data_IF_582693807316
#
_entry.id   IF_582693807316
#
_cell.length_a   1.000
_cell.length_b   1.000
_cell.length_c   1.000
_cell.angle_alpha   90.00
_cell.angle_beta   90.00
_cell.angle_gamma   90.00
#
_symmetry.space_group_name_H-M   'P 1'
#
loop_
_entity.id
_entity.type
_entity.pdbx_description
1 polymer ?
#
# COMPACT_ATOMS: atom_id res chain seq x y z
N UNK A 1 69.57 -13.08 -3.78
CA UNK A 1 68.02 -11.73 -3.27
C UNK A 1 67.25 -12.09 -3.69
N UNK A 2 66.09 -12.39 -3.25
CA UNK A 2 64.54 -12.71 -3.95
C UNK A 2 63.60 -12.16 -3.62
N UNK A 3 63.42 -11.12 -4.75
CA UNK A 3 62.26 -10.23 -4.79
C UNK A 3 61.23 -10.74 -3.90
N UNK A 4 60.83 -10.19 -2.93
CA UNK A 4 59.11 -10.49 -2.25
C UNK A 4 58.16 -10.03 -2.93
N UNK A 5 57.55 -10.45 -3.85
CA UNK A 5 56.71 -10.39 -4.61
C UNK A 5 55.58 -10.56 -3.69
N UNK A 6 55.21 -8.91 -3.23
CA UNK A 6 54.24 -8.35 -1.99
C UNK A 6 52.95 -8.12 -3.22
N UNK A 7 52.19 -10.03 -3.36
CA UNK A 7 50.75 -9.73 -4.01
C UNK A 7 49.68 -9.29 -2.58
N UNK A 8 49.67 -8.08 -3.11
CA UNK A 8 48.62 -7.79 -2.44
C UNK A 8 47.22 -8.67 -2.41
N UNK A 9 46.85 -9.46 -1.48
CA UNK A 9 45.83 -10.68 -0.72
C UNK A 9 44.98 -10.04 -1.11
N UNK A 10 44.69 -10.78 -3.14
CA UNK A 10 42.79 -10.26 -4.35
C UNK A 10 42.14 -10.76 -3.20
N UNK A 11 42.46 -11.83 -2.31
CA UNK A 11 41.47 -12.71 -1.53
C UNK A 11 40.84 -11.62 -0.69
N UNK A 12 41.68 -10.30 -0.09
CA UNK A 12 41.24 -9.58 0.65
C UNK A 12 40.33 -8.07 0.09
N UNK A 13 41.07 -8.20 -1.00
CA UNK A 13 40.41 -7.22 -1.95
C UNK A 13 39.16 -7.95 -2.18
N UNK A 14 38.94 -9.14 -2.75
CA UNK A 14 37.59 -9.69 -3.08
C UNK A 14 36.36 -10.01 -1.69
N UNK A 15 37.20 -9.50 -0.87
CA UNK A 15 36.69 -10.43 0.49
C UNK A 15 35.89 -8.63 1.26
N UNK A 16 36.77 -7.83 0.91
CA UNK A 16 35.86 -6.49 0.74
C UNK A 16 34.96 -5.86 -0.01
N UNK A 17 35.33 -6.03 -1.50
CA UNK A 17 34.39 -5.71 -2.08
C UNK A 17 32.92 -6.50 -1.90
N UNK A 18 32.71 -8.02 -1.70
CA UNK A 18 32.10 -8.61 -1.37
C UNK A 18 31.04 -8.23 -0.13
N UNK A 19 31.68 -7.75 1.11
CA UNK A 19 31.51 -7.30 2.33
C UNK A 19 30.65 -5.98 2.08
N UNK A 20 31.45 -5.12 0.71
CA UNK A 20 30.90 -3.66 0.86
C UNK A 20 28.77 -3.78 0.35
N UNK A 21 29.25 -5.23 -0.91
CA UNK A 21 28.27 -4.99 -1.60
C UNK A 21 26.96 -5.93 -0.62
N UNK A 22 27.12 -6.40 0.45
CA UNK A 22 26.03 -6.70 1.21
C UNK A 22 26.07 -5.41 2.18
N UNK A 23 26.13 -4.91 3.03
CA UNK A 23 25.99 -3.49 3.08
C UNK A 23 25.20 -2.98 2.54
N UNK A 24 25.82 -2.60 1.52
CA UNK A 24 25.08 -1.29 0.49
C UNK A 24 23.80 -2.14 -0.11
N UNK A 25 23.23 -3.33 0.06
CA UNK A 25 22.22 -3.97 -0.20
C UNK A 25 21.11 -3.67 0.93
N UNK A 26 21.60 -3.77 2.01
CA UNK A 26 21.21 -3.61 3.80
C UNK A 26 20.57 -2.02 3.49
N UNK A 27 21.62 -1.31 3.17
CA UNK A 27 20.72 0.17 2.98
C UNK A 27 20.60 0.90 2.34
N UNK A 28 20.09 -0.38 0.95
CA UNK A 28 19.25 0.12 0.18
C UNK A 28 17.72 -0.37 0.47
N UNK A 29 17.72 -1.11 1.27
CA UNK A 29 16.70 -1.75 1.57
C UNK A 29 16.21 -0.84 3.01
N UNK A 30 16.47 -0.32 3.74
CA UNK A 30 16.05 0.59 4.63
C UNK A 30 15.86 2.41 3.98
N UNK A 31 16.28 2.26 3.09
CA UNK A 31 16.10 3.55 2.28
C UNK A 31 15.06 3.09 1.52
N UNK A 32 14.46 2.38 0.95
CA UNK A 32 13.55 2.21 0.54
C UNK A 32 12.14 2.43 1.41
N UNK A 33 12.70 1.37 2.74
CA UNK A 33 11.26 1.74 3.95
C UNK A 33 11.36 2.80 4.41
N UNK A 34 12.31 3.61 4.41
CA UNK A 34 12.24 5.00 5.10
C UNK A 34 11.40 5.81 3.94
N UNK A 35 11.53 5.73 2.71
CA UNK A 35 11.21 6.55 1.40
C UNK A 35 9.71 5.81 1.32
N UNK A 36 9.38 4.89 1.18
CA UNK A 36 7.74 4.60 1.16
C UNK A 36 7.10 4.83 2.34
N UNK A 37 7.86 5.04 3.81
CA UNK A 37 6.97 5.21 4.80
C UNK A 37 6.54 6.42 4.51
N UNK A 38 7.65 7.38 4.09
CA UNK A 38 7.49 9.09 3.80
C UNK A 38 6.28 9.34 2.84
N UNK A 39 6.63 8.48 1.92
CA UNK A 39 5.55 8.67 0.39
C UNK A 39 3.90 8.09 0.93
N UNK A 40 4.17 7.05 2.08
CA UNK A 40 2.33 6.78 2.02
C UNK A 40 2.08 7.79 3.40
N UNK A 41 2.51 8.21 4.14
CA UNK A 41 2.46 9.11 5.29
C UNK A 41 1.92 10.37 4.18
N UNK A 42 2.50 10.69 3.43
CA UNK A 42 2.22 11.59 2.10
C UNK A 42 0.81 11.82 1.53
N UNK A 43 0.51 10.37 1.43
CA UNK A 43 -0.68 10.39 0.66
C UNK A 43 -1.84 10.21 0.89
N UNK A 44 -2.75 11.00 0.64
CA UNK A 44 -3.70 11.79 0.69
C UNK A 44 -4.98 10.87 0.17
N UNK A 45 -4.95 10.60 -1.52
CA UNK A 45 -5.49 9.56 -2.23
C UNK A 45 -5.40 8.31 -2.90
N UNK A 46 -6.67 8.03 -2.86
CA UNK A 46 -6.45 6.05 -3.16
C UNK A 46 -5.64 5.91 -4.05
N UNK A 47 -5.62 6.59 -5.19
CA UNK A 47 -4.87 6.62 -6.43
C UNK A 47 -3.30 6.67 -6.19
N UNK A 48 -2.89 7.55 -5.66
CA UNK A 48 -1.72 7.68 -5.09
C UNK A 48 -0.77 6.87 -4.14
N UNK A 49 -1.62 6.01 -3.40
CA UNK A 49 -1.33 4.57 -2.31
C UNK A 49 -1.52 3.79 -3.83
N UNK A 50 -2.36 3.39 -4.39
CA UNK A 50 -2.22 2.37 -5.37
C UNK A 50 -0.63 2.99 -6.42
N UNK A 51 -0.62 4.05 -7.04
CA UNK A 51 0.53 4.09 -7.35
C UNK A 51 1.71 3.69 -6.53
N UNK A 52 1.92 3.75 -5.16
CA UNK A 52 3.08 4.06 -4.40
C UNK A 52 3.47 2.18 -4.18
N UNK A 53 2.34 1.19 -3.86
CA UNK A 53 1.98 -0.13 -3.64
C UNK A 53 2.69 -0.72 -5.29
N UNK A 54 2.40 0.04 -6.68
CA UNK A 54 3.11 -0.41 -7.56
C UNK A 54 4.43 -0.27 -7.94
N UNK A 55 4.75 0.85 -7.24
CA UNK A 55 5.94 1.58 -7.35
C UNK A 55 7.15 0.64 -6.71
N UNK A 56 6.88 0.51 -5.05
CA UNK A 56 7.67 -0.34 -4.17
C UNK A 56 7.20 -1.93 -4.45
N UNK A 57 6.17 -2.48 -4.41
CA UNK A 57 6.10 -3.77 -4.46
C UNK A 57 5.20 -4.84 -5.53
N UNK A 58 5.41 -3.56 -6.93
CA UNK A 58 5.11 -4.39 -8.19
C UNK A 58 5.86 -5.30 -8.66
N UNK A 59 5.50 -6.31 -9.72
CA UNK A 59 6.65 -6.92 -10.30
C UNK A 59 7.75 -6.26 -10.88
N UNK A 60 8.20 -4.53 -11.16
CA UNK A 60 9.00 -4.17 -11.56
C UNK A 60 9.50 -3.32 -10.40
N UNK A 61 9.03 -3.46 -9.01
CA UNK A 61 9.17 -2.39 -8.01
C UNK A 61 10.50 -2.18 -7.72
N UNK A 62 10.43 -1.51 -7.12
CA UNK A 62 12.32 -1.48 -5.88
C UNK A 62 12.54 -2.63 -5.61
N UNK A 63 11.55 -3.04 -4.75
CA UNK A 63 12.20 -4.06 -4.16
C UNK A 63 12.35 -5.15 -5.16
N UNK A 64 11.83 -5.85 -5.93
CA UNK A 64 11.98 -6.56 -6.74
C UNK A 64 12.87 -6.83 -7.25
N UNK A 65 13.07 -5.27 -7.87
CA UNK A 65 14.81 -5.44 -8.34
C UNK A 65 15.73 -6.04 -7.52
N UNK A 66 15.65 -5.43 -6.02
CA UNK A 66 16.87 -5.64 -5.18
C UNK A 66 16.62 -7.30 -5.07
N UNK A 67 15.36 -7.92 -5.17
CA UNK A 67 15.71 -9.54 -4.87
C UNK A 67 15.87 -10.25 -6.29
N UNK A 68 16.27 -9.51 -7.18
CA UNK A 68 16.84 -9.54 -8.23
C UNK A 68 18.19 -9.92 -8.54
N UNK A 69 18.67 -9.14 -8.47
CA UNK A 69 20.04 -8.34 -8.11
C UNK A 69 20.91 -9.60 -7.34
N UNK A 70 19.58 -10.03 -6.27
CA UNK A 70 20.25 -10.76 -5.02
C UNK A 70 20.99 -12.43 -5.59
N UNK A 71 20.45 -12.74 -6.95
CA UNK A 71 21.23 -13.52 -7.67
C UNK A 71 22.40 -14.24 -7.96
N UNK A 72 23.21 -12.88 -7.52
CA UNK A 72 24.61 -12.80 -7.58
C UNK A 72 25.64 -13.27 -6.23
N UNK A 73 24.28 -13.60 -4.98
CA UNK A 73 25.52 -13.41 -3.72
C UNK A 73 25.15 -14.80 -3.42
N UNK A 74 26.02 -15.03 -2.36
CA UNK A 74 26.01 -16.65 -1.56
C UNK A 74 24.93 -16.99 -1.00
N UNK A 75 24.40 -18.20 -1.11
CA UNK A 75 23.52 -18.61 -0.53
C UNK A 75 23.08 -18.88 0.64
N UNK A 76 23.92 -18.50 1.59
CA UNK A 76 23.99 -17.45 3.24
C UNK A 76 23.67 -16.19 3.43
N UNK A 77 23.83 -15.49 2.85
CA UNK A 77 23.35 -13.95 2.81
C UNK A 77 22.39 -13.63 2.57
N UNK A 78 21.93 -14.89 1.02
CA UNK A 78 20.64 -14.50 0.24
C UNK A 78 19.56 -14.39 1.01
N UNK A 79 19.63 -15.61 2.50
CA UNK A 79 18.66 -15.93 3.32
C UNK A 79 18.10 -14.66 4.29
N UNK A 80 19.32 -14.29 4.93
CA UNK A 80 19.21 -12.78 5.58
C UNK A 80 18.91 -11.69 4.97
N UNK A 81 18.84 -11.35 3.72
CA UNK A 81 18.86 -10.01 3.01
C UNK A 81 17.52 -10.50 2.37
N UNK A 82 17.16 -11.41 2.21
CA UNK A 82 15.74 -12.40 1.71
C UNK A 82 14.65 -12.06 2.74
N UNK A 83 15.19 -12.40 4.32
CA UNK A 83 14.44 -12.25 5.18
C UNK A 83 14.26 -11.00 5.45
N UNK A 84 15.05 -9.95 5.34
CA UNK A 84 15.06 -8.72 5.54
C UNK A 84 14.02 -7.91 4.52
N UNK A 85 14.21 -8.49 3.61
CA UNK A 85 13.37 -7.81 2.25
C UNK A 85 12.09 -8.03 2.39
N UNK A 86 11.50 -9.31 3.33
CA UNK A 86 10.42 -9.94 3.51
C UNK A 86 9.93 -9.06 4.37
N UNK A 87 10.42 -9.00 5.49
CA UNK A 87 10.11 -7.95 6.93
C UNK A 87 9.55 -6.50 5.70
N UNK A 88 10.84 -5.65 4.94
CA UNK A 88 10.34 -4.48 4.85
C UNK A 88 9.06 -4.59 3.81
N UNK A 89 8.29 -5.89 3.15
CA UNK A 89 7.81 -5.51 2.20
C UNK A 89 6.18 -5.81 2.62
N UNK A 90 6.21 -6.64 4.23
CA UNK A 90 5.08 -6.55 4.94
C UNK A 90 4.69 -5.37 5.72
N UNK A 91 6.20 -4.46 6.61
CA UNK A 91 6.07 -3.51 6.87
C UNK A 91 5.04 -2.45 6.16
N UNK A 92 5.83 -2.49 4.71
CA UNK A 92 5.13 -1.01 3.76
C UNK A 92 3.53 -1.85 3.56
N UNK A 93 3.32 -2.88 3.50
CA UNK A 93 2.19 -3.60 2.82
C UNK A 93 1.22 -3.21 4.13
N UNK A 94 1.61 -3.24 5.48
CA UNK A 94 0.89 -2.99 7.20
C UNK A 94 0.06 -1.54 7.35
N UNK A 95 1.37 -0.73 6.56
CA UNK A 95 1.28 0.56 6.61
C UNK A 95 0.10 0.82 5.22
N UNK A 96 0.10 0.51 3.97
CA UNK A 96 0.00 0.43 2.83
C UNK A 96 -2.17 0.42 3.36
N UNK A 97 -2.31 -0.51 4.05
CA UNK A 97 -3.30 -1.00 4.62
C UNK A 97 -4.10 -0.44 5.46
N UNK A 98 -3.05 0.48 6.52
CA UNK A 98 -3.81 1.02 7.76
C UNK A 98 -3.84 2.33 6.95
N UNK A 99 -3.41 2.89 6.20
CA UNK A 99 -3.58 4.56 5.35
C UNK A 99 -5.15 4.04 4.40
N UNK A 100 -5.06 2.72 3.48
CA UNK A 100 -6.48 2.66 2.76
C UNK A 100 -7.81 2.36 3.72
N UNK A 101 -7.58 1.83 4.84
CA UNK A 101 -8.67 1.60 5.82
C UNK A 101 -8.91 3.30 6.20
N UNK A 102 -8.04 3.64 6.62
CA UNK A 102 -8.48 5.57 6.98
C UNK A 102 -8.60 6.35 6.29
N UNK A 103 -8.52 6.22 4.84
CA UNK A 103 -9.10 7.07 3.98
C UNK A 103 -10.50 6.60 3.60
N UNK A 104 -10.44 5.26 2.89
CA UNK A 104 -11.90 4.72 3.13
C UNK A 104 -13.40 4.76 3.85
N UNK A 105 -12.81 4.58 5.31
CA UNK A 105 -13.62 5.27 6.18
C UNK A 105 -13.32 6.92 6.18
N UNK A 106 -12.78 7.56 5.74
CA UNK A 106 -13.17 9.04 6.32
C UNK A 106 -14.26 9.85 4.33
N UNK A 107 -14.03 8.64 3.66
CA UNK A 107 -14.33 9.41 2.60
C UNK A 107 -16.45 8.42 3.07
N UNK A 108 -16.06 7.64 3.59
CA UNK A 108 -17.63 7.16 3.92
C UNK A 108 -18.35 7.94 4.94
N UNK A 109 -17.68 8.50 5.73
CA UNK A 109 -18.24 9.44 6.77
C UNK A 109 -18.33 10.78 5.74
N UNK A 110 -17.77 11.24 4.97
CA UNK A 110 -18.08 12.23 3.84
C UNK A 110 -19.35 11.94 3.41
N UNK A 111 -19.68 10.80 2.57
CA UNK A 111 -20.57 10.12 1.84
C UNK A 111 -21.43 10.18 2.67
N UNK A 112 -21.46 9.43 4.26
CA UNK A 112 -22.84 9.51 4.98
C UNK A 112 -23.60 11.01 5.42
N UNK A 113 -22.39 11.80 5.73
CA UNK A 113 -22.91 13.31 6.11
C UNK A 113 -23.75 13.81 5.19
N UNK A 114 -23.46 13.80 3.47
CA UNK A 114 -23.86 14.16 2.61
C UNK A 114 -25.32 13.38 2.11
N UNK A 115 -25.84 12.21 2.62
CA UNK A 115 -26.82 11.43 2.61
C UNK A 115 -27.39 11.60 3.68
N UNK A 116 -27.13 12.41 4.49
CA UNK A 116 -28.06 12.42 5.62
C UNK A 116 -29.33 13.21 5.99
N UNK A 117 -30.21 12.30 5.24
CA UNK A 117 -31.92 12.18 5.75
C UNK A 117 -32.48 12.62 6.87
N UNK A 118 -32.95 14.02 6.17
CA UNK A 118 -34.11 14.19 7.48
C UNK A 118 -34.90 13.45 7.50
N UNK A 119 -35.12 12.75 8.60
CA UNK A 119 -36.12 11.64 8.80
C UNK A 119 -37.22 12.39 9.22
N UNK A 120 -36.84 13.69 10.05
CA UNK A 120 -37.71 14.25 10.87
C UNK A 120 -39.12 15.03 9.99
N UNK A 121 -38.52 15.27 8.62
CA UNK A 121 -39.06 15.73 7.95
C UNK A 121 -40.58 15.10 7.70
N UNK A 122 -42.12 15.64 8.22
CA UNK A 122 -43.25 14.81 7.77
C UNK A 122 -43.02 14.71 6.46
N UNK A 123 -42.92 13.45 6.08
CA UNK A 123 -43.90 13.20 4.98
C UNK A 123 -44.39 14.15 3.97
N UNK A 124 -44.60 14.36 2.90
CA UNK A 124 -45.90 14.77 2.36
C UNK A 124 -46.61 14.04 2.14
N UNK A 125 -47.92 14.50 2.66
CA UNK A 125 -48.73 13.32 3.12
C UNK A 125 -49.45 12.79 1.56
N UNK A 126 -48.96 11.89 1.59
CA UNK A 126 -49.59 11.08 -0.30
C UNK A 126 -51.18 11.50 -0.16
N UNK A 127 -51.33 12.20 -1.23
CA UNK A 127 -52.35 12.71 -1.39
C UNK A 127 -53.43 11.68 -1.58
N UNK A 128 -54.49 10.87 -0.88
CA UNK A 128 -54.93 10.03 -0.72
C UNK A 128 -55.92 9.93 -2.32
N UNK A 129 -55.03 8.96 -3.08
CA UNK A 129 -55.99 8.49 -4.48
C UNK A 129 -57.56 9.12 -4.53
N UNK A 130 -57.85 9.75 -5.05
CA UNK A 130 -59.60 10.20 -5.05
C UNK A 130 -60.44 8.52 -5.47
N UNK A 131 -61.31 8.21 -4.05
CA UNK A 131 -62.04 7.29 -4.87
C UNK A 131 -62.95 7.12 -6.09
N UNK A 132 -62.68 5.79 -6.64
CA UNK A 132 -63.43 5.82 -7.68
C UNK A 132 -64.57 5.99 -8.19
N UNK A 133 -64.74 6.65 -8.90
CA UNK A 133 -66.41 7.05 -9.67
C UNK A 133 -67.45 6.45 -8.75
N UNK A 134 -67.61 4.97 -9.44
CA UNK A 134 -68.22 4.16 -9.00
C UNK A 134 -68.41 3.51 -7.61
N UNK A 135 -67.42 4.14 -6.80
CA UNK A 135 -67.47 4.31 -4.83
C UNK A 135 -68.71 5.04 -4.58
N UNK A 136 -67.73 6.19 -4.97
CA UNK A 136 -68.87 8.06 -4.85
C UNK A 136 -70.04 7.70 -5.11
N UNK A 137 -70.60 7.09 -6.26
CA UNK A 137 -71.91 6.83 -6.58
C UNK A 137 -72.31 6.09 -5.46
N UNK A 138 -71.89 5.05 -5.44
CA UNK A 138 -72.50 4.06 -4.44
C UNK A 138 -72.68 4.23 -3.00
N UNK A 139 -71.62 4.88 -2.35
CA UNK A 139 -71.67 5.95 -1.36
C UNK A 139 -72.63 6.90 -0.96
N UNK A 140 -73.31 7.18 -2.16
CA UNK A 140 -74.27 8.23 -2.07
C UNK A 140 -75.58 7.67 -2.26
N UNK A 141 -76.06 7.20 -2.63
CA UNK A 141 -77.08 6.17 -2.72
C UNK A 141 -77.75 4.87 -1.50
N UNK A 142 -76.35 4.69 -0.69
CA UNK A 142 -77.16 4.23 0.72
C UNK A 142 -76.74 5.07 2.03
#
# INVERSE_FOLDING_TARGET
MVPRYNRPNVVWAMFLLWLEGEVEMKQKLEEILQNGLKEIDGANDLKVLDEIRVKYLGKTGQLTQILRGMKDIPAEDRREVGSLANSVRQKLEEKLSEKLAALENAQLELEMEKEKIDITEPSKGVKRGALHPLTRFNNKFI
#
